data_IF_045749722046
#
_entry.id   IF_045749722046
#
_cell.length_a   1.000
_cell.length_b   1.000
_cell.length_c   1.000
_cell.angle_alpha   90.00
_cell.angle_beta   90.00
_cell.angle_gamma   90.00
#
_symmetry.space_group_name_H-M   'P 1'
#
loop_
_entity.id
_entity.type
_entity.pdbx_description
1 polymer ?
#
# COMPACT_ATOMS: atom_id res chain seq x y z
N UNK A 1 -6.92 -6.93 14.29
CA UNK A 1 -6.87 -5.45 14.70
C UNK A 1 -5.39 -5.04 14.92
N UNK A 2 -4.91 -5.78 15.73
CA UNK A 2 -2.98 -5.08 15.91
C UNK A 2 -2.50 -5.42 14.81
N UNK A 3 -2.62 -6.37 13.88
CA UNK A 3 -1.68 -6.23 12.69
C UNK A 3 -2.15 -5.08 11.51
N UNK A 4 -3.46 -4.72 11.67
CA UNK A 4 -3.82 -3.88 10.83
C UNK A 4 -3.53 -2.45 11.43
N UNK A 5 -3.53 -2.31 12.72
CA UNK A 5 -2.59 -0.71 13.43
C UNK A 5 -1.40 -0.85 13.58
N UNK A 6 -0.54 -1.99 13.56
CA UNK A 6 0.85 -1.78 13.26
C UNK A 6 1.46 -1.29 11.71
N UNK A 7 0.40 -1.90 11.19
CA UNK A 7 0.58 -1.78 9.42
C UNK A 7 0.56 -0.74 9.16
N UNK A 8 -0.76 0.31 9.51
CA UNK A 8 -0.62 1.53 9.68
C UNK A 8 -0.06 2.41 10.04
N UNK A 9 0.35 2.30 11.23
CA UNK A 9 1.05 3.03 11.18
C UNK A 9 2.41 3.30 11.22
N UNK A 10 3.39 1.57 10.63
CA UNK A 10 4.49 1.72 9.93
C UNK A 10 4.59 2.54 9.02
N UNK A 11 3.19 2.71 8.09
CA UNK A 11 3.32 2.95 6.84
C UNK A 11 3.00 4.46 6.98
N UNK A 12 2.31 5.08 7.93
CA UNK A 12 2.25 6.57 8.11
C UNK A 12 3.82 7.04 8.55
N UNK A 13 4.76 6.18 9.26
CA UNK A 13 5.91 6.82 9.14
C UNK A 13 7.06 6.94 8.52
N UNK A 14 6.63 5.45 7.47
CA UNK A 14 7.77 5.09 6.13
C UNK A 14 6.94 6.16 5.16
N UNK A 15 6.00 6.83 5.23
CA UNK A 15 5.52 8.57 4.87
C UNK A 15 6.04 9.65 5.18
N UNK A 16 6.36 9.77 6.20
CA UNK A 16 6.98 10.58 7.26
C UNK A 16 8.48 10.75 7.06
N UNK A 17 9.15 9.66 6.66
CA UNK A 17 10.44 9.53 6.78
C UNK A 17 10.82 9.77 4.78
N UNK A 18 9.77 9.63 4.03
CA UNK A 18 10.31 9.45 2.50
C UNK A 18 9.50 10.57 1.91
N UNK A 19 8.29 11.22 2.25
CA UNK A 19 7.75 11.96 1.70
C UNK A 19 8.55 13.93 1.18
N UNK A 20 8.90 14.02 1.95
CA UNK A 20 9.88 15.63 1.25
C UNK A 20 10.71 15.45 0.52
N UNK A 21 10.82 14.29 0.19
CA UNK A 21 12.29 13.94 -1.34
C UNK A 21 11.76 13.31 -2.40
N UNK A 22 10.70 12.02 -1.75
CA UNK A 22 10.31 11.40 -2.87
C UNK A 22 8.75 11.02 -3.60
N UNK A 23 8.01 12.18 -2.67
CA UNK A 23 6.74 11.84 -2.34
C UNK A 23 6.11 10.69 -1.16
N UNK A 24 7.06 9.83 -0.96
CA UNK A 24 6.41 8.49 -0.32
C UNK A 24 5.48 7.63 -0.65
N UNK A 25 5.71 7.61 -2.24
CA UNK A 25 5.28 6.66 -2.51
C UNK A 25 5.23 5.05 -1.96
N UNK A 26 6.12 4.76 -1.48
CA UNK A 26 6.67 3.45 -0.99
C UNK A 26 5.79 2.11 -1.49
N UNK A 27 5.29 2.24 -2.52
CA UNK A 27 4.54 1.12 -3.44
C UNK A 27 4.28 0.98 -4.86
N UNK A 28 4.59 0.28 -5.76
CA UNK A 28 4.60 0.26 -7.17
C UNK A 28 3.84 0.65 -7.71
N UNK A 29 2.38 0.08 -7.25
CA UNK A 29 1.13 0.76 -7.64
C UNK A 29 0.62 2.20 -7.74
N UNK A 30 1.08 2.53 -6.29
CA UNK A 30 0.90 4.23 -6.25
C UNK A 30 2.11 5.22 -7.40
N UNK A 31 3.43 4.20 -7.70
CA UNK A 31 3.96 5.40 -8.36
C UNK A 31 3.85 4.98 -9.65
N UNK A 32 2.87 4.16 -10.17
CA UNK A 32 2.50 3.80 -11.50
C UNK A 32 1.18 4.78 -11.72
N UNK A 33 0.44 4.78 -10.51
CA UNK A 33 -0.46 5.44 -10.91
C UNK A 33 -0.48 7.21 -10.94
N UNK A 34 1.03 7.67 -10.22
CA UNK A 34 1.45 9.11 -10.56
C UNK A 34 1.91 8.97 -12.12
N UNK A 35 2.58 7.49 -12.36
CA UNK A 35 2.96 8.48 -13.60
C UNK A 35 1.56 8.11 -14.99
N UNK A 36 1.17 7.55 -14.64
CA UNK A 36 -0.13 7.44 -15.53
C UNK A 36 -1.03 8.53 -15.58
N UNK A 37 -0.85 9.27 -14.57
CA UNK A 37 -1.90 10.98 -14.65
C UNK A 37 -0.57 11.95 -14.62
N UNK A 38 0.54 11.85 -14.91
CA UNK A 38 1.46 12.57 -15.11
C UNK A 38 2.27 13.37 -13.88
N UNK A 39 1.80 12.85 -12.78
CA UNK A 39 2.20 13.54 -11.45
C UNK A 39 3.75 12.75 -11.39
N UNK A 40 4.30 11.42 -12.21
CA UNK A 40 6.33 10.97 -11.94
C UNK A 40 6.17 11.38 -13.13
N UNK A 41 7.89 11.41 -13.69
CA UNK A 41 8.24 11.10 -14.76
C UNK A 41 8.42 9.59 -14.89
N UNK A 42 8.26 8.88 -15.81
CA UNK A 42 8.16 7.58 -16.94
C UNK A 42 9.50 6.81 -16.06
N UNK A 43 10.01 7.84 -16.53
CA UNK A 43 12.14 7.61 -16.37
C UNK A 43 12.35 7.17 -14.91
N UNK A 44 11.51 8.07 -13.84
CA UNK A 44 11.53 7.59 -12.65
C UNK A 44 11.16 6.03 -12.08
N UNK A 45 9.90 5.57 -12.69
CA UNK A 45 9.28 4.58 -12.17
C UNK A 45 10.15 3.38 -11.84
N UNK A 46 10.97 3.26 -13.03
CA UNK A 46 11.74 1.24 -12.50
C UNK A 46 12.88 1.56 -11.82
N UNK A 47 13.38 2.54 -10.70
CA UNK A 47 14.14 3.24 -9.77
C UNK A 47 13.25 3.31 -8.51
N UNK A 48 11.59 3.51 -8.77
CA UNK A 48 11.10 3.90 -7.53
C UNK A 48 10.77 2.34 -7.54
N UNK A 49 10.65 1.42 -8.31
CA UNK A 49 10.25 0.38 -8.26
C UNK A 49 11.27 -0.39 -7.29
N UNK A 50 12.71 -0.66 -7.83
CA UNK A 50 13.96 -1.16 -7.39
C UNK A 50 13.79 -0.82 -6.15
N UNK A 51 14.03 0.68 -5.76
CA UNK A 51 14.16 0.96 -4.20
C UNK A 51 13.36 0.13 -3.24
N UNK A 52 11.98 0.18 -3.56
CA UNK A 52 10.77 -0.31 -3.44
C UNK A 52 10.88 -1.96 -2.98
N UNK A 53 11.20 -2.68 -3.50
CA UNK A 53 11.84 -4.20 -3.71
C UNK A 53 13.04 -4.18 -2.69
N UNK A 54 14.01 -3.63 -2.56
CA UNK A 54 14.73 -3.65 -1.84
C UNK A 54 14.58 -3.44 -0.90
N UNK A 55 13.95 -2.26 -0.48
CA UNK A 55 13.86 -1.73 0.76
C UNK A 55 12.98 -2.60 1.69
N UNK A 56 11.56 -3.12 0.98
CA UNK A 56 10.81 -4.05 1.61
C UNK A 56 11.84 -6.06 1.63
N UNK A 57 12.47 -6.16 0.90
CA UNK A 57 13.70 -7.32 1.08
C UNK A 57 14.03 -7.45 2.14
N UNK A 58 14.90 -5.69 2.53
CA UNK A 58 15.63 -6.04 3.37
C UNK A 58 15.00 -5.43 4.82
N UNK A 59 13.69 -4.95 4.99
CA UNK A 59 12.94 -4.87 5.71
C UNK A 59 12.84 -6.34 6.43
N UNK A 60 12.25 -7.17 5.46
CA UNK A 60 11.51 -8.94 6.06
C UNK A 60 12.94 -9.51 6.33
N UNK A 61 14.25 -9.50 5.72
CA UNK A 61 15.66 -9.86 6.46
C UNK A 61 15.92 -8.99 7.79
N UNK A 62 15.49 -8.04 8.20
CA UNK A 62 15.35 -7.56 9.42
C UNK A 62 14.89 -7.86 10.23
N UNK A 63 13.44 -8.61 10.17
CA UNK A 63 12.38 -8.44 10.56
C UNK A 63 12.62 -10.39 11.21
N UNK A 64 13.46 -11.30 10.17
CA UNK A 64 13.50 -12.51 10.48
C UNK A 64 14.74 -12.15 11.38
N UNK A 65 16.01 -11.13 11.41
CA UNK A 65 16.73 -11.77 12.23
C UNK A 65 16.54 -11.29 13.84
N UNK A 66 15.88 -10.11 13.86
CA UNK A 66 14.90 -9.88 15.28
C UNK A 66 14.67 -11.06 15.60
N UNK A 67 13.62 -11.46 15.31
CA UNK A 67 12.70 -12.77 15.37
C UNK A 67 13.30 -13.93 15.19
N UNK A 68 14.25 -14.28 14.74
CA UNK A 68 15.47 -15.73 14.72
C UNK A 68 14.88 -16.60 15.54
N UNK A 69 15.12 -16.22 16.83
CA UNK A 69 14.90 -17.41 18.37
C UNK A 69 13.22 -17.87 18.17
N UNK A 70 12.62 -16.77 17.82
CA UNK A 70 11.06 -16.95 18.42
C UNK A 70 10.56 -18.21 16.90
N UNK A 71 11.22 -17.97 15.91
CA UNK A 71 10.49 -18.54 14.46
C UNK A 71 11.57 -19.62 14.82
N UNK A 72 12.52 -19.77 15.13
CA UNK A 72 13.08 -21.35 15.49
C UNK A 72 12.37 -22.29 16.86
N UNK A 73 12.22 -21.74 17.57
CA UNK A 73 11.13 -21.88 18.66
C UNK A 73 9.80 -22.56 18.48
N UNK A 74 9.00 -21.72 17.58
CA UNK A 74 7.37 -21.47 16.89
C UNK A 74 7.76 -22.77 16.14
N UNK A 75 8.58 -23.23 15.32
CA UNK A 75 8.59 -23.75 14.16
C UNK A 75 9.43 -25.20 14.02
N UNK A 76 9.84 -25.46 15.64
CA UNK A 76 10.88 -26.29 15.63
C UNK A 76 12.01 -26.51 14.76
N UNK A 77 12.53 -25.55 14.10
CA UNK A 77 12.92 -25.27 13.00
C UNK A 77 12.94 -25.94 11.30
N UNK A 78 11.47 -25.66 11.28
CA UNK A 78 11.15 -26.19 10.02
C UNK A 78 10.39 -24.62 9.53
N UNK A 79 10.93 -24.30 8.34
CA UNK A 79 10.32 -23.45 8.08
C UNK A 79 9.04 -23.16 6.68
N UNK A 80 7.95 -23.24 7.31
CA UNK A 80 6.69 -23.88 6.65
C UNK A 80 5.80 -22.82 5.92
N UNK A 81 5.49 -23.10 4.59
CA UNK A 81 4.28 -21.87 4.34
C UNK A 81 3.57 -22.26 4.19
N UNK A 82 2.71 -23.44 3.78
CA UNK A 82 1.35 -23.70 4.60
C UNK A 82 1.26 -24.72 5.45
N UNK A 83 0.01 -24.79 6.28
CA UNK A 83 0.01 -25.74 7.54
C UNK A 83 -0.10 -25.13 8.47
N UNK A 84 -0.52 -25.59 9.64
CA UNK A 84 -1.05 -25.08 10.88
C UNK A 84 0.51 -24.43 11.69
N UNK A 85 1.27 -24.26 11.07
CA UNK A 85 2.83 -23.72 11.95
C UNK A 85 3.33 -23.03 11.23
N UNK A 86 2.25 -23.04 9.76
CA UNK A 86 3.22 -22.10 8.73
C UNK A 86 3.52 -20.66 8.87
N UNK A 87 4.62 -20.08 8.85
CA UNK A 87 5.37 -18.86 9.08
C UNK A 87 5.46 -17.85 8.07
N UNK A 88 5.69 -18.18 6.61
CA UNK A 88 5.82 -17.34 5.69
C UNK A 88 4.38 -16.45 5.79
N UNK A 89 3.50 -16.20 5.87
CA UNK A 89 2.44 -15.40 5.77
C UNK A 89 2.70 -14.51 6.89
N UNK A 90 3.96 -14.37 7.33
CA UNK A 90 4.38 -13.09 8.16
C UNK A 90 4.92 -12.00 7.79
N UNK A 91 5.67 -12.64 6.31
CA UNK A 91 6.04 -11.93 5.11
C UNK A 91 5.56 -11.39 3.81
N UNK A 92 4.82 -12.63 3.44
CA UNK A 92 3.93 -12.17 2.24
C UNK A 92 2.89 -12.77 2.47
N UNK A 93 1.81 -12.21 1.96
CA UNK A 93 0.72 -12.55 1.85
C UNK A 93 0.49 -13.90 1.23
N UNK A 94 -1.03 -14.57 1.22
CA UNK A 94 -1.66 -15.68 0.85
C UNK A 94 -2.72 -15.92 1.21
N UNK A 95 -3.68 -16.32 -0.13
CA UNK A 95 -5.36 -16.46 0.09
C UNK A 95 -5.65 -17.82 1.17
N UNK A 96 -6.79 -17.17 1.23
CA UNK A 96 -7.46 -17.73 2.45
C UNK A 96 -8.21 -19.16 1.70
N UNK A 97 -7.69 -20.29 2.31
CA UNK A 97 -8.30 -21.97 1.83
C UNK A 97 -9.38 -21.81 1.21
N UNK A 98 -10.74 -20.70 1.12
CA UNK A 98 -11.84 -21.41 0.26
C UNK A 98 -11.48 -19.56 -1.02
N UNK A 99 -10.41 -18.87 -0.91
CA UNK A 99 -10.75 -18.14 -1.87
C UNK A 99 -10.32 -18.31 -3.51
N UNK A 100 -10.64 -18.32 -4.45
CA UNK A 100 -10.05 -18.43 -5.56
C UNK A 100 -9.57 -17.42 -6.41
N UNK A 101 -9.06 -17.54 -7.05
CA UNK A 101 -8.13 -16.76 -7.58
C UNK A 101 -8.44 -15.59 -8.54
N UNK A 102 -9.51 -15.85 -8.97
CA UNK A 102 -10.09 -14.73 -9.77
C UNK A 102 -10.61 -13.86 -8.54
N UNK A 103 -11.44 -14.42 -7.71
CA UNK A 103 -12.00 -13.61 -6.57
C UNK A 103 -10.87 -12.88 -5.91
N UNK A 104 -10.12 -13.33 -5.62
CA UNK A 104 -8.79 -12.65 -4.78
C UNK A 104 -7.99 -11.49 -5.96
N UNK A 105 -7.84 -11.69 -7.09
CA UNK A 105 -7.80 -10.76 -7.96
C UNK A 105 -8.54 -9.49 -8.18
N UNK A 106 -9.86 -9.68 -7.46
CA UNK A 106 -10.24 -9.51 -8.17
C UNK A 106 -10.45 -7.84 -6.22
N UNK A 107 -10.97 -8.69 -5.31
CA UNK A 107 -10.35 -8.18 -4.06
C UNK A 107 -9.24 -7.32 -3.84
N UNK A 108 -7.96 -7.77 -4.27
CA UNK A 108 -6.50 -6.86 -5.11
C UNK A 108 -7.04 -5.87 -6.25
N UNK A 109 -7.47 -5.63 -6.82
CA UNK A 109 -7.75 -4.48 -7.67
C UNK A 109 -8.76 -3.75 -7.18
N UNK A 110 -9.92 -4.12 -5.97
CA UNK A 110 -10.63 -3.10 -5.76
C UNK A 110 -10.48 -2.50 -4.24
N UNK A 111 -10.31 -3.36 -3.02
CA UNK A 111 -8.83 -2.41 -2.28
C UNK A 111 -8.01 -1.44 -2.65
N UNK A 112 -6.89 -2.10 -3.81
CA UNK A 112 -6.01 -0.71 -4.12
C UNK A 112 -6.95 0.42 -5.16
N UNK A 113 -7.83 -0.09 -5.75
CA UNK A 113 -8.16 1.16 -5.92
C UNK A 113 -9.34 2.31 -4.89
N UNK A 114 -9.95 1.66 -4.21
CA UNK A 114 -10.37 2.56 -3.14
C UNK A 114 -8.91 3.17 -2.40
N UNK A 115 -7.80 2.49 -1.88
CA UNK A 115 -6.20 3.22 -1.48
C UNK A 115 -6.14 4.14 -2.26
N UNK A 116 -6.33 4.32 -3.77
CA UNK A 116 -5.24 5.20 -4.85
C UNK A 116 -6.76 6.61 -5.08
N UNK A 117 -8.15 5.77 -4.98
CA UNK A 117 -8.85 7.15 -5.15
C UNK A 117 -8.81 7.67 -3.97
N UNK A 118 -8.78 7.30 -2.55
CA UNK A 118 -8.59 8.26 -1.47
C UNK A 118 -7.56 8.47 -1.05
N UNK A 119 -6.42 8.17 -1.69
CA UNK A 119 -4.84 8.69 -1.46
C UNK A 119 -5.44 10.17 -2.41
N UNK A 120 -5.86 10.21 -3.73
CA UNK A 120 -5.73 11.47 -4.09
C UNK A 120 -6.62 12.35 -3.53
N UNK A 121 -7.71 12.11 -3.00
CA UNK A 121 -8.39 13.02 -2.31
C UNK A 121 -7.73 13.53 -0.81
N UNK A 122 -7.04 12.64 -0.58
CA UNK A 122 -6.59 13.20 0.88
C UNK A 122 -5.24 14.15 0.34
N UNK A 123 -4.55 13.90 -0.99
CA UNK A 123 -3.18 14.81 -1.21
C UNK A 123 -3.75 16.29 -2.05
N UNK A 124 -5.37 16.29 -2.64
CA UNK A 124 -5.79 17.14 -3.29
C UNK A 124 -6.05 18.82 -2.64
N UNK A 125 -5.20 19.45 -2.57
CA UNK A 125 -5.42 20.79 -2.30
C UNK A 125 -6.19 21.57 -2.23
N UNK A 126 -7.16 21.17 -3.60
CA UNK A 126 -8.43 21.79 -3.99
C UNK A 126 -9.16 21.21 -3.70
N UNK A 127 -10.00 19.90 -3.18
CA UNK A 127 -10.65 19.31 -2.34
C UNK A 127 -10.45 19.83 -0.77
N UNK A 128 -11.36 19.06 0.20
CA UNK A 128 -11.59 18.98 1.39
C UNK A 128 -10.29 18.86 1.98
N UNK A 129 -9.42 20.02 2.14
CA UNK A 129 -7.68 19.77 2.31
C UNK A 129 -7.45 19.56 3.69
N UNK A 130 -6.62 18.28 3.97
CA UNK A 130 -6.35 17.47 5.18
C UNK A 130 -4.82 18.42 5.56
N UNK A 131 -5.22 18.98 7.27
CA UNK A 131 -3.99 20.36 7.44
C UNK A 131 -2.59 19.75 7.63
N UNK A 132 -1.62 20.38 6.73
CA UNK A 132 -0.51 20.47 6.34
C UNK A 132 0.37 19.97 7.49
N UNK A 133 0.99 17.87 7.14
CA UNK A 133 1.64 17.07 8.06
C UNK A 133 0.82 16.40 8.66
N UNK A 134 -0.71 16.16 8.36
CA UNK A 134 -1.78 15.42 8.27
C UNK A 134 -1.57 14.19 7.35
N UNK A 135 -1.21 14.68 6.25
CA UNK A 135 -1.48 13.47 5.26
C UNK A 135 -0.98 12.29 5.34
N UNK A 136 0.29 11.37 6.18
CA UNK A 136 0.85 10.67 6.20
C UNK A 136 -0.29 10.08 7.32
N UNK A 137 -1.26 10.56 8.50
CA UNK A 137 -1.95 9.94 9.36
C UNK A 137 -3.31 9.95 9.30
N UNK A 138 -3.72 10.34 7.60
CA UNK A 138 -5.01 10.35 7.16
C UNK A 138 -4.79 8.91 6.10
N UNK A 139 -3.56 8.54 5.53
CA UNK A 139 -3.11 7.34 4.88
C UNK A 139 -3.15 6.33 6.08
N UNK A 140 -2.60 6.42 6.64
CA UNK A 140 -2.38 5.58 7.86
C UNK A 140 -4.16 4.60 8.41
N UNK A 141 -4.68 5.75 8.54
CA UNK A 141 -6.23 5.92 9.24
C UNK A 141 -7.24 4.60 7.82
N UNK A 142 -6.82 5.81 6.53
CA UNK A 142 -7.20 4.77 5.66
C UNK A 142 -7.00 3.42 5.12
N UNK A 143 -5.50 2.96 5.46
CA UNK A 143 -5.13 1.27 5.35
C UNK A 143 -5.65 0.64 6.41
N UNK A 144 -5.91 1.13 7.88
CA UNK A 144 -6.92 0.66 8.86
C UNK A 144 -7.74 0.13 8.70
N UNK A 145 -8.65 0.93 8.03
CA UNK A 145 -9.94 0.86 7.37
C UNK A 145 -10.33 -0.44 6.16
N UNK A 146 -9.22 0.06 5.22
CA UNK A 146 -9.28 -1.31 3.68
C UNK A 146 -8.78 -2.89 4.52
N UNK A 147 -7.65 -3.03 5.56
CA UNK A 147 -7.53 -4.14 6.20
C UNK A 147 -8.10 -4.75 7.56
N UNK A 148 -9.03 -3.79 7.82
CA UNK A 148 -10.41 -4.45 8.96
C UNK A 148 -11.40 -4.63 7.72
N UNK A 149 -11.91 -3.99 6.80
CA UNK A 149 -12.96 -4.33 6.06
C UNK A 149 -12.69 -5.48 4.51
N UNK A 150 -11.45 -5.18 4.54
CA UNK A 150 -11.44 -6.06 3.11
C UNK A 150 -9.99 -7.37 3.33
N UNK A 151 -9.34 -7.08 4.56
CA UNK A 151 -8.41 -8.05 4.97
C UNK A 151 -8.32 -9.51 5.18
N UNK A 152 -9.99 -10.21 4.93
CA UNK A 152 -10.21 -10.92 5.66
C UNK A 152 -9.74 -12.69 4.28
N UNK A 153 -9.65 -12.00 2.54
CA UNK A 153 -9.50 -12.82 2.09
C UNK A 153 -8.06 -13.23 1.73
N UNK A 154 -7.32 -12.26 1.48
CA UNK A 154 -5.88 -12.30 0.97
C UNK A 154 -5.21 -11.45 1.77
N UNK A 155 -5.58 -11.02 2.60
CA UNK A 155 -4.28 -9.81 3.38
C UNK A 155 -4.24 -8.66 3.38
N UNK A 156 -5.12 -7.93 2.10
CA UNK A 156 -4.88 -6.72 1.78
C UNK A 156 -3.29 -6.31 1.05
N UNK A 157 -2.63 -7.04 0.67
CA UNK A 157 -1.04 -7.06 -0.20
C UNK A 157 -1.42 -5.25 -0.45
N UNK A 158 -1.94 -4.97 -1.66
CA UNK A 158 -2.37 -3.61 -1.85
C UNK A 158 -0.81 -2.73 -2.71
N UNK A 159 -0.08 -3.85 -2.52
CA UNK A 159 1.39 -2.87 -2.50
C UNK A 159 2.20 -3.89 -2.99
N UNK A 160 2.42 -4.19 -4.72
CA UNK A 160 3.53 -5.36 -5.20
C UNK A 160 4.86 -5.20 -4.61
N UNK A 161 5.55 -3.85 -3.69
CA UNK A 161 7.00 -3.89 -3.26
C UNK A 161 7.04 -4.72 -2.07
N UNK A 162 5.58 -4.72 -1.18
CA UNK A 162 5.54 -5.51 0.14
C UNK A 162 5.20 -6.86 0.31
N UNK A 163 4.37 -7.23 -0.80
CA UNK A 163 4.95 -8.45 -1.07
C UNK A 163 5.84 -9.12 -1.50
N UNK A 164 6.33 -9.26 -3.31
CA UNK A 164 7.33 -9.71 -4.02
C UNK A 164 8.75 -9.51 -3.04
N UNK A 165 9.13 -8.59 -2.42
CA UNK A 165 10.10 -8.06 -1.74
C UNK A 165 10.59 -9.50 -0.74
N UNK A 166 9.64 -9.26 0.21
CA UNK A 166 9.65 -10.15 1.13
C UNK A 166 9.37 -11.53 0.83
N UNK A 167 8.79 -12.19 -0.20
CA UNK A 167 8.52 -13.26 -1.06
C UNK A 167 9.88 -13.86 -1.51
N UNK A 168 10.47 -13.18 -2.14
CA UNK A 168 11.97 -13.16 -2.67
C UNK A 168 12.79 -13.46 -1.59
N UNK A 169 12.40 -12.96 -0.57
CA UNK A 169 13.60 -12.86 0.72
C UNK A 169 13.24 -14.65 1.52
N UNK A 170 11.63 -15.04 1.38
CA UNK A 170 11.58 -16.15 2.15
C UNK A 170 12.08 -17.66 1.37
N UNK A 171 11.62 -17.12 0.35
CA UNK A 171 12.42 -18.17 -0.83
C UNK A 171 13.96 -18.44 -0.27
N UNK A 172 14.54 -17.45 -0.20
CA UNK A 172 16.33 -17.97 -0.27
C UNK A 172 16.16 -17.77 1.20
N UNK A 173 15.57 -17.63 2.12
CA UNK A 173 15.82 -18.17 3.73
C UNK A 173 15.47 -18.96 4.28
N UNK A 174 14.80 -20.02 4.01
CA UNK A 174 14.61 -21.27 3.83
C UNK A 174 13.24 -22.02 3.97
N UNK A 175 12.31 -21.07 3.09
CA UNK A 175 11.08 -21.73 2.95
C UNK A 175 11.03 -22.62 1.90
N UNK A 176 11.74 -21.97 0.73
CA UNK A 176 12.10 -22.92 -0.38
C UNK A 176 10.82 -22.09 -1.25
N UNK A 177 10.80 -22.37 -2.43
CA UNK A 177 10.41 -22.06 -3.84
C UNK A 177 8.71 -22.74 -3.50
N UNK A 178 8.14 -22.82 -2.46
CA UNK A 178 6.85 -23.15 -2.20
C UNK A 178 6.21 -22.10 -1.94
N UNK A 179 6.85 -20.89 -1.88
CA UNK A 179 6.33 -19.40 -1.65
C UNK A 179 5.93 -19.10 -3.20
N UNK A 180 6.34 -19.31 -4.39
CA UNK A 180 5.59 -18.80 -5.36
C UNK A 180 4.66 -19.69 -5.98
N UNK A 181 4.33 -21.07 -5.88
CA UNK A 181 3.34 -22.01 -5.95
C UNK A 181 2.29 -22.24 -5.21
N UNK A 182 2.35 -21.93 -3.84
CA UNK A 182 1.29 -21.90 -2.83
C UNK A 182 0.20 -20.97 -3.12
N UNK A 183 -1.45 -21.15 -2.80
CA UNK A 183 -2.50 -20.74 -2.80
C UNK A 183 -2.54 -20.19 -4.63
N UNK A 184 -2.30 -21.61 -5.71
CA UNK A 184 -2.67 -22.28 -6.81
C UNK A 184 -1.65 -20.65 -7.83
N UNK A 185 -0.32 -20.77 -7.15
CA UNK A 185 0.71 -19.58 -7.86
C UNK A 185 0.17 -18.16 -7.44
N UNK A 186 -0.14 -17.84 -6.17
CA UNK A 186 -0.76 -16.92 -5.97
C UNK A 186 -0.22 -15.35 -6.04
N UNK A 187 0.85 -15.67 -5.85
CA UNK A 187 2.69 -14.55 -6.06
C UNK A 187 2.27 -13.41 -7.07
N UNK A 188 1.69 -13.80 -8.32
CA UNK A 188 1.51 -12.67 -9.31
C UNK A 188 0.37 -12.01 -9.32
N UNK A 189 -0.47 -12.30 -8.03
CA UNK A 189 -1.85 -11.33 -8.01
C UNK A 189 -1.45 -10.17 -6.98
N UNK A 190 -0.90 -10.39 -6.13
CA UNK A 190 -0.74 -9.16 -5.48
C UNK A 190 0.29 -8.06 -6.20
N UNK A 191 0.88 -8.72 -7.57
CA UNK A 191 1.69 -7.65 -8.46
C UNK A 191 0.84 -6.97 -9.65
N UNK A 192 -0.05 -7.45 -10.15
CA UNK A 192 -0.91 -6.99 -11.37
C UNK A 192 -2.10 -6.64 -11.12
N UNK A 193 -2.68 -7.37 -9.84
CA UNK A 193 -3.89 -6.91 -9.38
C UNK A 193 -3.54 -5.66 -8.85
N UNK A 194 -2.70 -5.01 -7.67
CA UNK A 194 -3.12 -3.72 -7.19
C UNK A 194 -2.27 -2.58 -8.18
N UNK A 195 -1.53 -2.81 -9.15
CA UNK A 195 -1.25 -2.14 -10.29
C UNK A 195 -2.18 -1.30 -10.93
N UNK A 196 -3.35 -2.44 -11.85
CA UNK A 196 -4.66 -2.44 -12.50
C UNK A 196 -5.79 -1.36 -11.51
N UNK A 197 -5.05 -2.03 -9.92
CA UNK A 197 -6.84 -1.45 -9.28
C UNK A 197 -6.30 0.04 -8.75
N UNK A 198 -4.66 0.17 -8.60
CA UNK A 198 -4.29 1.78 -8.71
C UNK A 198 -4.93 2.65 -9.38
N UNK A 199 -4.50 2.24 -10.61
CA UNK A 199 -4.45 2.94 -11.91
C UNK A 199 -5.88 3.61 -11.95
N UNK A 200 -6.67 2.19 -11.73
CA UNK A 200 -8.26 2.48 -11.85
C UNK A 200 -8.75 3.38 -10.79
N UNK A 201 -8.39 3.34 -9.33
CA UNK A 201 -8.99 4.30 -8.60
C UNK A 201 -8.57 5.80 -8.60
N UNK A 202 -7.13 5.77 -8.95
CA UNK A 202 -6.75 7.17 -9.76
C UNK A 202 -8.16 7.85 -10.64
N UNK A 203 -8.13 7.05 -11.99
CA UNK A 203 -8.75 7.34 -13.24
C UNK A 203 -10.03 8.19 -12.32
N UNK A 204 -10.86 7.06 -11.29
CA UNK A 204 -11.92 7.40 -11.38
C UNK A 204 -12.29 8.71 -9.89
N UNK A 205 -10.91 8.92 -8.83
CA UNK A 205 -10.92 10.10 -8.74
C UNK A 205 -11.27 11.10 -9.51
N UNK A 206 -9.77 11.18 -10.55
CA UNK A 206 -9.82 12.78 -11.70
C UNK A 206 -11.08 12.40 -12.58
N UNK A 207 -11.92 11.55 -13.10
CA UNK A 207 -13.39 12.02 -13.54
C UNK A 207 -14.31 12.47 -12.80
N UNK A 208 -14.71 11.47 -11.82
CA UNK A 208 -15.38 11.79 -10.48
C UNK A 208 -15.34 13.04 -9.79
N UNK A 209 -14.46 13.62 -9.32
CA UNK A 209 -13.78 14.63 -8.78
C UNK A 209 -13.29 15.94 -9.29
N UNK A 210 -11.83 15.02 -9.85
CA UNK A 210 -10.42 16.19 -9.97
C UNK A 210 -10.88 17.65 -11.38
N UNK A 211 -11.71 17.05 -12.20
CA UNK A 211 -12.37 17.66 -12.98
C UNK A 211 -13.24 18.37 -12.83
N UNK A 212 -14.00 17.94 -11.78
CA UNK A 212 -15.31 19.44 -11.18
C UNK A 212 -14.87 20.73 -10.36
N UNK A 213 -13.82 20.25 -9.82
CA UNK A 213 -13.08 21.47 -9.17
C UNK A 213 -13.12 22.96 -9.87
N UNK A 214 -14.12 23.92 -9.36
CA UNK A 214 -13.97 25.20 -10.24
C UNK A 214 -13.10 25.67 -10.18
N UNK A 215 -12.38 26.77 -11.14
CA UNK A 215 -11.53 27.34 -11.37
C UNK A 215 -10.95 28.38 -10.51
N UNK A 216 -11.77 28.30 -9.41
CA UNK A 216 -11.75 29.81 -8.54
C UNK A 216 -10.94 29.46 -8.01
N UNK A 217 -10.14 30.65 -8.37
CA UNK A 217 -8.39 30.93 -7.67
C UNK A 217 -8.59 30.96 -5.95
N UNK A 218 -7.36 30.42 -5.29
CA UNK A 218 -7.46 30.80 -3.80
C UNK A 218 -7.28 31.59 -3.20
N UNK A 219 -7.08 32.56 -3.93
CA UNK A 219 -6.51 34.18 -3.65
C UNK A 219 -8.06 34.74 -3.20
N UNK A 220 -9.19 34.41 -3.59
CA UNK A 220 -10.75 35.26 -3.72
C UNK A 220 -11.59 34.65 -2.57
N UNK A 221 -11.26 33.45 -1.92
CA UNK A 221 -12.01 33.25 -0.52
C UNK A 221 -11.37 33.61 0.44
N UNK A 222 -10.60 33.78 0.60
CA UNK A 222 -9.63 34.53 1.81
C UNK A 222 -10.01 35.76 2.28
N UNK A 223 -10.12 36.17 1.24
CA UNK A 223 -10.21 38.24 0.74
C UNK A 223 -11.96 38.15 1.17
N UNK A 224 -12.71 37.41 0.81
CA UNK A 224 -14.12 37.06 1.35
C UNK A 224 -14.42 37.24 3.00
N UNK A 225 -13.72 36.21 3.60
CA UNK A 225 -13.70 35.96 4.94
C UNK A 225 -13.02 36.63 5.79
N UNK A 226 -11.74 37.74 5.65
CA UNK A 226 -10.92 38.94 5.86
C UNK A 226 -12.16 40.04 5.92
N UNK A 227 -12.15 40.15 5.00
CA UNK A 227 -13.54 41.41 4.85
C UNK A 227 -14.50 41.52 5.70
N UNK A 228 -15.11 40.37 5.94
CA UNK A 228 -16.00 40.28 6.98
C UNK A 228 -15.52 40.22 8.21
N UNK A 229 -14.74 39.89 8.86
CA UNK A 229 -13.89 39.91 10.51
C UNK A 229 -13.90 41.26 11.06
N UNK A 230 -13.50 42.30 10.04
CA UNK A 230 -12.90 43.30 10.09
C UNK A 230 -14.07 44.56 10.76
N UNK A 231 -15.00 44.11 10.18
CA UNK A 231 -16.48 44.88 10.56
C UNK A 231 -17.57 44.53 11.69
N UNK A 232 -17.14 43.72 12.54
CA UNK A 232 -18.11 44.02 13.75
C UNK A 232 -16.92 43.73 14.91
#
# INVERSE_FOLDING_TARGET
>A
MTVSVGFAMAVTIAVYVSGGISGGHINPAVSLAMCVTGRLKWTKLPIYILAQLLGAFVGAAAVFGIYYDAFMEYSNGTLEVTGPNATAHIFATYPAPYLSLINGFADQVMSTAVLLLAIFAIFDTRNNRVPKGLEPIAVGLLIIVLTCSLGMNSGCAMNPARDLGPRLFTAIAGWGMEVFTAGNNWWWVPIVAPMLGGVLGAITYIIFIEIHHSDTHPGEENDVYDKYELTN
#
